data_IF_160179929414
#
_entry.id   IF_160179929414
#
_cell.length_a   1.000
_cell.length_b   1.000
_cell.length_c   1.000
_cell.angle_alpha   90.00
_cell.angle_beta   90.00
_cell.angle_gamma   90.00
#
_symmetry.space_group_name_H-M   'P 1'
#
loop_
_entity.id
_entity.type
_entity.pdbx_description
1 polymer ?
#
# COMPACT_ATOMS: atom_id res chain seq x y z
N UNK A 1 17.11 -16.25 -50.14
CA UNK A 1 16.30 -17.53 -49.11
C UNK A 1 15.88 -16.44 -47.82
N UNK A 2 16.02 -15.01 -48.01
CA UNK A 2 15.80 -13.85 -46.89
C UNK A 2 14.87 -12.88 -47.52
N UNK A 3 14.04 -13.19 -48.20
CA UNK A 3 12.76 -12.03 -49.22
C UNK A 3 11.64 -12.72 -48.10
N UNK A 4 10.91 -13.94 -47.58
CA UNK A 4 9.90 -13.96 -47.24
C UNK A 4 9.76 -13.67 -45.72
N UNK A 5 11.46 -13.92 -44.76
CA UNK A 5 11.12 -13.43 -43.39
C UNK A 5 11.53 -11.84 -43.58
N UNK A 6 11.95 -11.32 -44.14
CA UNK A 6 11.90 -9.24 -44.15
C UNK A 6 10.51 -9.42 -44.40
N UNK A 7 9.72 -10.10 -45.91
CA UNK A 7 8.14 -8.96 -46.14
C UNK A 7 7.61 -9.48 -44.80
N UNK A 8 7.29 -10.70 -43.97
CA UNK A 8 6.68 -10.84 -42.69
C UNK A 8 6.80 -10.30 -41.60
N UNK A 9 8.36 -9.66 -41.14
CA UNK A 9 8.66 -8.67 -40.56
C UNK A 9 8.19 -7.19 -40.57
N UNK A 10 8.42 -6.90 -42.06
CA UNK A 10 7.41 -5.99 -42.25
C UNK A 10 5.82 -6.00 -42.04
N UNK A 11 5.40 -6.92 -42.46
CA UNK A 11 4.04 -7.16 -42.54
C UNK A 11 3.13 -6.84 -40.61
N UNK A 12 4.36 -7.42 -40.02
CA UNK A 12 3.87 -7.03 -38.72
C UNK A 12 4.32 -5.69 -37.89
N UNK A 13 5.10 -5.43 -38.35
CA UNK A 13 5.67 -3.88 -38.14
C UNK A 13 4.32 -2.72 -38.45
N UNK A 14 3.89 -3.33 -39.49
CA UNK A 14 2.68 -2.04 -40.81
C UNK A 14 1.53 -2.26 -39.55
N UNK A 15 1.04 -3.67 -39.28
CA UNK A 15 0.01 -4.30 -38.59
C UNK A 15 0.03 -3.36 -37.04
N UNK A 16 1.20 -3.51 -36.59
CA UNK A 16 1.47 -3.07 -35.07
C UNK A 16 1.14 -1.06 -35.11
N UNK A 17 2.13 -0.53 -35.76
CA UNK A 17 1.44 0.96 -35.96
C UNK A 17 -0.29 0.86 -36.51
N UNK A 18 -1.00 0.42 -37.09
CA UNK A 18 -2.25 0.23 -37.16
C UNK A 18 -3.21 0.03 -36.22
N UNK A 19 -2.84 -1.11 -35.32
CA UNK A 19 -3.35 -0.91 -33.92
C UNK A 19 -3.06 -0.51 -32.96
N UNK A 20 -1.52 0.28 -32.69
CA UNK A 20 -1.94 1.09 -31.72
C UNK A 20 -2.04 3.06 -32.34
N UNK A 21 -2.72 3.10 -33.51
CA UNK A 21 -3.72 3.99 -33.79
C UNK A 21 -4.99 3.74 -33.12
N UNK A 22 -5.34 2.41 -33.63
CA UNK A 22 -6.67 1.73 -33.16
C UNK A 22 -7.25 1.87 -31.34
N UNK A 23 -6.15 1.71 -31.04
CA UNK A 23 -5.87 1.71 -29.38
C UNK A 23 -5.95 2.70 -28.66
N UNK A 24 -5.27 3.85 -29.46
CA UNK A 24 -5.42 5.77 -29.41
C UNK A 24 -6.89 6.08 -29.57
N UNK A 25 -7.56 5.57 -30.49
CA UNK A 25 -8.84 6.11 -30.65
C UNK A 25 -9.86 5.50 -29.87
N UNK A 26 -9.62 4.09 -29.68
CA UNK A 26 -10.79 3.43 -29.14
C UNK A 26 -10.53 2.58 -27.89
N UNK A 27 -10.32 3.45 -26.61
CA UNK A 27 -9.85 3.00 -25.23
C UNK A 27 -10.55 1.56 -25.17
N UNK A 28 -11.49 1.02 -25.39
CA UNK A 28 -12.40 -0.43 -24.87
C UNK A 28 -10.92 -1.30 -25.47
N UNK A 29 -10.01 -1.16 -26.49
CA UNK A 29 -9.30 -1.95 -27.27
C UNK A 29 -8.67 -2.63 -25.90
N UNK A 30 -8.67 -3.70 -25.60
CA UNK A 30 -7.35 -4.19 -24.25
C UNK A 30 -6.33 -4.07 -25.10
N UNK A 31 -5.03 -2.97 -24.84
CA UNK A 31 -3.83 -2.86 -25.12
C UNK A 31 -3.23 -4.14 -25.07
N UNK A 32 -3.17 -5.01 -23.54
CA UNK A 32 -2.23 -6.10 -23.39
C UNK A 32 -2.77 -7.46 -24.02
N UNK A 33 -3.24 -7.45 -25.17
CA UNK A 33 -3.37 -8.49 -26.18
C UNK A 33 -3.07 -7.92 -27.30
N UNK A 34 -3.15 -6.81 -27.79
CA UNK A 34 -2.96 -6.24 -29.32
C UNK A 34 -1.71 -6.97 -30.12
N UNK A 35 -0.83 -7.50 -29.58
CA UNK A 35 0.63 -8.20 -30.23
C UNK A 35 0.18 -9.78 -30.16
N UNK A 36 -0.37 -10.38 -29.65
CA UNK A 36 -1.27 -11.92 -30.14
C UNK A 36 -2.51 -11.78 -30.74
N UNK A 37 -3.13 -10.48 -31.21
CA UNK A 37 -4.19 -10.25 -32.30
C UNK A 37 -3.17 -10.51 -33.60
N UNK A 38 -2.05 -9.57 -33.70
CA UNK A 38 -1.48 -9.06 -34.81
C UNK A 38 -0.59 -10.41 -35.28
N UNK A 39 0.14 -11.12 -34.27
CA UNK A 39 0.58 -12.50 -34.45
C UNK A 39 -0.05 -13.48 -35.11
N UNK A 40 -1.73 -13.50 -34.68
CA UNK A 40 -2.41 -14.30 -35.10
C UNK A 40 -2.79 -13.90 -36.68
N UNK A 41 -3.23 -12.49 -36.49
CA UNK A 41 -3.42 -12.35 -38.16
C UNK A 41 -2.43 -12.32 -39.45
N UNK A 42 -1.48 -12.51 -39.22
CA UNK A 42 -0.07 -12.37 -40.00
C UNK A 42 0.35 -13.76 -40.12
N UNK A 43 0.51 -14.72 -38.84
CA UNK A 43 0.86 -15.89 -38.71
C UNK A 43 0.02 -17.05 -38.96
N UNK A 44 -1.37 -16.61 -38.21
CA UNK A 44 -2.50 -17.61 -38.28
C UNK A 44 -2.38 -18.06 -36.70
N UNK A 45 -3.63 -18.43 -36.52
CA UNK A 45 -3.99 -19.22 -34.87
C UNK A 45 -3.01 -20.02 -34.82
N UNK A 46 -2.27 -19.84 -33.29
CA UNK A 46 -1.56 -21.00 -33.13
C UNK A 46 -2.26 -22.34 -33.24
N UNK A 47 -2.35 -23.55 -33.51
CA UNK A 47 -2.58 -24.57 -33.96
C UNK A 47 -1.67 -25.56 -33.29
N UNK A 48 -2.18 -26.35 -32.05
CA UNK A 48 -1.34 -27.43 -31.18
C UNK A 48 -0.79 -28.33 -32.49
N UNK A 49 0.41 -29.21 -32.23
CA UNK A 49 0.55 -30.39 -33.53
C UNK A 49 1.04 -30.08 -34.23
N UNK A 50 1.10 -28.80 -35.26
CA UNK A 50 1.91 -28.06 -36.19
C UNK A 50 3.17 -27.79 -36.02
N UNK A 51 4.58 -28.71 -36.10
CA UNK A 51 5.60 -27.84 -35.94
C UNK A 51 6.11 -26.74 -37.02
N UNK A 52 6.00 -25.89 -36.45
CA UNK A 52 6.14 -24.40 -37.29
C UNK A 52 7.80 -24.96 -37.76
N UNK A 53 7.85 -24.94 -39.07
CA UNK A 53 9.59 -25.21 -40.01
C UNK A 53 9.98 -26.51 -39.39
N UNK A 54 9.90 -27.02 -40.62
CA UNK A 54 11.70 -27.46 -40.65
C UNK A 54 12.91 -26.62 -40.70
N UNK A 55 13.27 -26.03 -39.30
CA UNK A 55 14.06 -25.32 -40.03
C UNK A 55 14.57 -24.63 -38.20
N UNK A 56 15.71 -24.23 -38.10
CA UNK A 56 16.41 -23.68 -36.30
C UNK A 56 15.57 -21.79 -36.34
N UNK A 57 14.24 -22.29 -36.59
CA UNK A 57 13.77 -20.62 -35.48
C UNK A 57 13.71 -20.61 -34.72
N UNK A 58 13.34 -19.37 -33.98
CA UNK A 58 12.56 -18.88 -32.61
C UNK A 58 11.20 -19.43 -31.90
N UNK A 59 11.25 -20.62 -31.47
CA UNK A 59 9.82 -20.70 -31.09
C UNK A 59 9.65 -19.23 -30.20
N UNK A 60 8.34 -19.08 -30.03
CA UNK A 60 7.76 -17.69 -28.99
C UNK A 60 8.36 -18.23 -27.48
N UNK A 61 8.34 -19.50 -27.31
CA UNK A 61 8.56 -20.05 -26.31
C UNK A 61 10.45 -19.57 -25.83
N UNK A 62 11.10 -19.67 -26.60
CA UNK A 62 12.36 -19.64 -26.33
C UNK A 62 12.77 -18.05 -26.45
N UNK A 63 11.60 -16.80 -26.68
CA UNK A 63 11.84 -15.48 -26.89
C UNK A 63 11.42 -14.70 -25.51
N UNK A 64 10.09 -15.78 -25.03
CA UNK A 64 9.24 -15.43 -24.46
C UNK A 64 9.32 -15.92 -22.91
N UNK A 65 10.19 -17.34 -22.70
CA UNK A 65 9.73 -17.94 -21.93
C UNK A 65 8.56 -19.01 -21.72
N UNK A 66 9.31 -20.28 -20.86
CA UNK A 66 7.82 -21.35 -21.12
C UNK A 66 6.49 -20.47 -20.01
N UNK A 67 7.25 -19.58 -19.40
CA UNK A 67 6.02 -18.73 -18.13
C UNK A 67 5.24 -18.07 -19.50
N UNK A 68 4.98 -17.92 -20.89
CA UNK A 68 3.96 -17.37 -21.44
C UNK A 68 2.96 -18.07 -21.84
N UNK A 69 3.32 -19.83 -21.05
CA UNK A 69 1.58 -20.14 -21.37
C UNK A 69 1.29 -20.05 -19.87
N UNK A 70 1.61 -19.44 -18.49
CA UNK A 70 1.41 -19.38 -17.63
C UNK A 70 0.49 -18.26 -17.56
N UNK A 71 0.67 -17.45 -18.06
CA UNK A 71 0.39 -15.69 -18.60
C UNK A 71 -0.87 -15.70 -18.46
N UNK A 72 -2.06 -16.63 -18.36
CA UNK A 72 -3.53 -15.96 -18.15
C UNK A 72 -4.18 -17.09 -16.76
N UNK A 73 -4.20 -16.45 -15.69
CA UNK A 73 -4.86 -15.94 -14.91
C UNK A 73 -6.18 -16.17 -15.18
N UNK A 74 -6.87 -16.66 -15.15
CA UNK A 74 -8.29 -16.85 -15.70
C UNK A 74 -8.98 -14.86 -15.14
N UNK A 75 -9.97 -14.49 -15.98
CA UNK A 75 -10.12 -12.91 -15.55
C UNK A 75 -10.81 -12.74 -13.90
N UNK A 76 -11.16 -13.84 -13.45
CA UNK A 76 -12.13 -14.32 -12.31
C UNK A 76 -10.81 -14.30 -11.25
N UNK A 77 -9.53 -15.13 -11.33
CA UNK A 77 -8.57 -15.44 -10.66
C UNK A 77 -7.81 -13.89 -10.32
N UNK A 78 -7.35 -12.92 -11.32
CA UNK A 78 -6.98 -11.80 -11.22
C UNK A 78 -7.95 -10.63 -10.95
N UNK A 79 -9.22 -10.93 -10.82
CA UNK A 79 -10.73 -10.13 -9.98
C UNK A 79 -10.04 -10.51 -8.16
N UNK A 80 -10.24 -11.72 -8.41
CA UNK A 80 -9.83 -12.59 -6.73
C UNK A 80 -9.05 -12.16 -6.37
N UNK A 81 -7.72 -11.52 -6.39
CA UNK A 81 -6.59 -11.10 -6.16
C UNK A 81 -6.37 -9.58 -5.74
N UNK A 82 -6.57 -8.83 -6.74
CA UNK A 82 -6.65 -7.83 -6.53
C UNK A 82 -8.19 -7.45 -5.65
N UNK A 83 -8.98 -8.15 -5.00
CA UNK A 83 -9.95 -8.20 -3.93
C UNK A 83 -9.14 -8.03 -2.66
N UNK A 84 -8.43 -9.42 -2.21
CA UNK A 84 -7.68 -10.03 -2.04
C UNK A 84 -6.53 -9.20 -1.12
N UNK A 85 -5.89 -8.57 -2.39
CA UNK A 85 -5.16 -7.13 -1.66
C UNK A 85 -5.85 -5.91 -1.44
N UNK A 86 -6.80 -5.79 -1.67
CA UNK A 86 -7.44 -4.37 -1.39
C UNK A 86 -7.90 -5.00 0.15
N UNK A 87 -8.81 -5.78 0.50
CA UNK A 87 -9.10 -6.03 1.81
C UNK A 87 -7.99 -6.29 2.69
N UNK A 88 -6.63 -7.16 2.41
CA UNK A 88 -5.62 -6.53 3.07
C UNK A 88 -4.99 -4.83 3.45
N UNK A 89 -5.13 -4.28 2.47
CA UNK A 89 -4.79 -2.81 2.67
C UNK A 89 -5.95 -2.14 3.34
N UNK A 90 -6.81 -2.31 3.39
CA UNK A 90 -7.75 -2.11 4.28
C UNK A 90 -7.63 -2.54 5.63
N UNK A 91 -7.55 -3.50 5.60
CA UNK A 91 -7.40 -4.52 7.20
C UNK A 91 -5.73 -3.86 7.77
N UNK A 92 -5.00 -3.40 7.03
CA UNK A 92 -3.57 -2.76 7.16
C UNK A 92 -4.07 -1.32 8.08
N UNK A 93 -4.85 -0.40 6.90
CA UNK A 93 -5.57 0.49 7.31
C UNK A 93 -5.71 1.18 8.23
N UNK A 94 -7.04 0.08 8.59
CA UNK A 94 -7.71 0.24 10.08
C UNK A 94 -6.47 -0.21 11.02
N UNK A 95 -5.82 -1.30 11.05
CA UNK A 95 -4.92 -1.82 12.15
C UNK A 95 -4.09 -0.22 12.76
N UNK A 96 -3.51 0.63 11.49
CA UNK A 96 -2.63 1.34 11.76
C UNK A 96 -3.23 2.77 11.82
N UNK A 97 -4.89 3.03 11.82
CA UNK A 97 -5.41 4.00 12.29
C UNK A 97 -5.80 3.52 14.05
N UNK A 98 -5.80 2.57 15.07
CA UNK A 98 -6.22 2.20 15.67
C UNK A 98 -4.79 2.25 16.67
N UNK A 99 -3.82 1.64 15.76
CA UNK A 99 -1.78 2.30 16.49
C UNK A 99 -2.04 3.54 16.82
N UNK A 100 -2.43 4.28 15.92
CA UNK A 100 -2.14 5.38 16.09
C UNK A 100 -3.33 6.32 17.25
N UNK A 101 -4.37 6.35 17.08
CA UNK A 101 -5.36 6.51 17.71
C UNK A 101 -5.44 5.76 19.78
N UNK A 102 -4.52 4.03 19.72
CA UNK A 102 -3.67 4.37 20.91
C UNK A 102 -2.96 5.14 21.68
N UNK A 103 -1.81 5.29 20.54
CA UNK A 103 -0.81 6.05 21.11
C UNK A 103 -1.44 7.51 21.52
N UNK A 104 -2.11 8.53 20.56
CA UNK A 104 -3.03 9.38 21.24
C UNK A 104 -3.38 9.40 22.52
N UNK A 105 -4.50 8.42 23.11
CA UNK A 105 -4.88 7.78 23.85
C UNK A 105 -3.64 7.88 25.10
N UNK A 106 -3.01 7.31 24.89
CA UNK A 106 -2.14 6.85 25.90
C UNK A 106 -0.82 8.29 26.56
N UNK A 107 -1.05 9.07 25.62
CA UNK A 107 -0.33 10.70 25.42
C UNK A 107 -1.18 11.39 26.26
N UNK A 108 -2.62 11.48 26.28
CA UNK A 108 -3.67 12.59 26.95
C UNK A 108 -3.76 12.14 28.22
N UNK A 109 -3.70 10.69 28.41
CA UNK A 109 -3.70 10.40 30.06
C UNK A 109 -2.72 10.19 30.71
N UNK A 110 -1.59 10.45 30.08
CA UNK A 110 -0.26 10.52 30.35
C UNK A 110 -0.23 12.17 31.01
N UNK A 111 -0.58 13.07 30.46
CA UNK A 111 -0.59 14.62 29.93
C UNK A 111 -1.70 15.19 31.79
N UNK A 112 -2.67 13.94 31.92
CA UNK A 112 -3.66 14.15 32.75
C UNK A 112 -2.95 13.97 33.49
N UNK A 113 -2.28 12.72 34.12
CA UNK A 113 -1.52 11.67 35.02
C UNK A 113 -1.11 13.11 35.23
N UNK A 114 0.24 13.39 34.95
CA UNK A 114 0.52 14.70 35.41
C UNK A 114 0.81 15.69 36.10
N UNK A 115 -0.76 16.36 35.33
CA UNK A 115 -1.59 17.54 35.61
C UNK A 115 -2.24 17.13 36.92
N UNK A 116 -2.82 16.11 37.58
CA UNK A 116 -3.46 15.60 39.04
C UNK A 116 -2.07 15.30 39.81
N UNK A 117 -0.99 14.97 39.47
CA UNK A 117 -0.06 14.70 40.74
C UNK A 117 0.77 16.14 40.73
N UNK A 118 1.00 17.10 40.09
CA UNK A 118 1.21 18.53 39.97
C UNK A 118 0.09 19.30 40.95
N UNK A 119 -1.02 19.09 40.48
CA UNK A 119 -2.27 19.88 41.48
C UNK A 119 -2.07 19.19 43.14
N UNK A 120 -1.79 17.67 43.08
CA UNK A 120 -1.45 16.53 44.51
C UNK A 120 -0.94 17.42 45.31
N UNK A 121 0.59 17.82 44.19
CA UNK A 121 1.73 17.97 44.99
C UNK A 121 1.36 19.35 45.76
N UNK A 122 1.05 19.95 45.02
CA UNK A 122 0.60 21.73 44.99
C UNK A 122 0.02 22.14 46.48
N UNK A 123 -1.56 20.91 46.21
CA UNK A 123 -2.16 20.97 47.45
C UNK A 123 -1.62 20.50 48.61
N UNK A 124 -0.51 19.62 48.73
CA UNK A 124 0.26 19.25 49.78
C UNK A 124 1.36 19.83 50.55
N UNK A 125 2.05 20.97 49.57
CA UNK A 125 2.42 22.02 50.26
C UNK A 125 1.82 22.77 50.34
N UNK A 126 0.39 23.48 50.05
CA UNK A 126 -0.53 24.38 50.81
C UNK A 126 -1.06 24.12 51.79
N UNK A 127 -1.21 23.11 52.29
CA UNK A 127 -1.52 22.13 53.39
C UNK A 127 -0.65 22.39 54.55
N UNK A 128 0.68 22.13 54.10
CA UNK A 128 2.15 22.07 55.12
C UNK A 128 2.36 23.78 55.57
N UNK A 129 2.43 24.52 54.15
CA UNK A 129 2.34 26.06 55.01
C UNK A 129 1.24 26.22 55.70
N UNK A 130 0.13 26.19 55.79
CA UNK A 130 -1.04 26.38 56.56
C UNK A 130 -1.09 25.88 57.78
N UNK A 131 -0.84 24.57 58.05
CA UNK A 131 -0.39 24.10 58.90
C UNK A 131 1.11 24.33 60.19
N UNK A 132 2.15 24.83 59.58
CA UNK A 132 2.99 25.71 59.77
C UNK A 132 2.67 26.78 60.11
N UNK A 133 2.02 27.91 59.56
CA UNK A 133 1.12 29.22 59.76
C UNK A 133 0.24 29.24 61.15
N UNK A 134 -0.15 27.97 61.19
CA UNK A 134 -1.13 27.71 62.41
C UNK A 134 -0.43 27.59 63.55
N UNK A 135 0.78 26.71 63.42
CA UNK A 135 1.63 26.21 64.61
C UNK A 135 2.74 27.82 64.95
N UNK A 136 2.68 28.46 64.42
CA UNK A 136 3.41 29.88 64.49
C UNK A 136 2.85 30.88 65.16
N UNK A 137 1.46 30.64 64.48
CA UNK A 137 0.71 32.10 65.40
C UNK A 137 0.33 31.28 66.75
N UNK A 138 0.20 29.93 67.29
CA UNK A 138 -0.20 29.82 68.26
C UNK A 138 0.81 29.64 69.24
N UNK A 139 2.82 29.54 68.70
CA UNK A 139 3.68 30.14 69.59
C UNK A 139 3.60 31.51 69.92
N UNK A 140 3.59 32.11 68.95
CA UNK A 140 3.35 33.79 69.24
C UNK A 140 2.86 34.13 70.20
N UNK A 141 0.82 33.47 69.99
CA UNK A 141 0.08 33.80 71.54
C UNK A 141 0.45 33.64 72.88
N UNK A 142 1.20 32.29 72.86
CA UNK A 142 1.77 31.39 73.98
C UNK A 142 3.01 32.46 74.84
N UNK A 143 3.91 32.87 73.74
CA UNK A 143 4.97 33.98 74.18
C UNK A 143 4.43 35.20 74.19
N UNK A 144 3.75 35.83 74.12
CA UNK A 144 2.90 37.33 74.04
C UNK A 144 2.35 37.11 75.75
N UNK A 145 2.15 35.91 75.99
CA UNK A 145 1.30 35.95 77.54
C UNK A 145 2.48 35.73 78.67
N UNK A 146 2.97 35.37 78.15
CA UNK A 146 4.24 35.15 78.94
C UNK A 146 4.74 36.67 79.07
N UNK A 147 5.23 37.29 78.44
CA UNK A 147 5.17 38.93 78.56
C UNK A 147 4.93 39.79 79.10
N UNK A 148 3.54 39.32 79.56
CA UNK A 148 2.47 40.56 80.44
C UNK A 148 2.74 40.29 82.00
#
# INVERSE_FOLDING_TARGET
MTSEAGEIMEKLKEKKVEYEAIASTDSSVNLENIDNKIITEVLGPERYGRVRFQGSGVTPTQYFGSDSQQYMPSGSQAQAEVQRLRDQIAQMQENTVEQIAEVQRKYEELQQQLRAEAAAREAAVAAREAEAATMAAEQRKKHDDLQL
#
